data_IF_799613044220
#
_entry.id   IF_799613044220
#
_cell.length_a   1.000
_cell.length_b   1.000
_cell.length_c   1.000
_cell.angle_alpha   90.00
_cell.angle_beta   90.00
_cell.angle_gamma   90.00
#
_symmetry.space_group_name_H-M   'P 1'
#
loop_
_entity.id
_entity.type
_entity.pdbx_description
1 polymer ?
#
# COMPACT_ATOMS: atom_id res chain seq x y z
N UNK A 1 12.27 3.62 -18.60
CA UNK A 1 10.26 3.70 -19.63
C UNK A 1 10.76 4.89 -20.10
N UNK A 2 10.54 5.00 -20.95
CA UNK A 2 9.98 6.22 -21.74
C UNK A 2 8.46 7.14 -21.07
N UNK A 3 9.27 8.06 -20.68
CA UNK A 3 7.77 9.23 -19.75
C UNK A 3 7.41 9.81 -20.85
N UNK A 4 7.91 10.17 -21.87
CA UNK A 4 7.52 11.63 -22.98
C UNK A 4 8.00 10.97 -24.09
N UNK A 5 6.98 10.65 -25.11
CA UNK A 5 5.59 10.49 -24.29
C UNK A 5 5.63 9.05 -23.58
N UNK A 6 4.60 8.91 -22.44
CA UNK A 6 4.30 7.76 -22.07
C UNK A 6 3.31 6.89 -23.04
N UNK A 7 3.59 5.90 -23.43
CA UNK A 7 2.82 5.01 -24.21
C UNK A 7 2.05 4.22 -23.47
N UNK A 8 1.88 4.30 -21.93
CA UNK A 8 1.03 3.79 -21.18
C UNK A 8 -0.06 4.22 -20.92
N UNK A 9 -0.06 5.44 -21.11
CA UNK A 9 -0.95 6.53 -20.87
C UNK A 9 -1.62 6.92 -22.48
N UNK A 10 -1.52 6.18 -23.60
CA UNK A 10 -2.56 5.70 -24.08
C UNK A 10 -4.06 5.86 -24.23
N UNK A 11 -4.89 6.62 -24.61
CA UNK A 11 -6.33 5.87 -23.94
C UNK A 11 -7.50 4.58 -24.41
N UNK A 12 -7.28 4.40 -23.49
CA UNK A 12 -7.66 2.93 -23.81
C UNK A 12 -9.17 2.87 -23.28
N UNK A 13 -9.71 3.43 -22.53
CA UNK A 13 -11.17 3.96 -22.17
C UNK A 13 -12.02 5.00 -23.14
N UNK A 14 -11.37 5.82 -23.21
CA UNK A 14 -12.17 7.09 -23.95
C UNK A 14 -12.72 6.11 -25.37
N UNK A 15 -14.02 6.05 -25.28
CA UNK A 15 -14.49 5.58 -27.01
C UNK A 15 -14.81 5.89 -27.66
N UNK A 16 -13.88 7.35 -28.13
CA UNK A 16 -13.83 8.04 -29.35
C UNK A 16 -12.15 8.36 -29.42
N UNK A 17 -11.47 8.28 -28.68
CA UNK A 17 -9.91 8.91 -29.03
C UNK A 17 -9.05 7.29 -28.87
N UNK A 18 -9.61 6.29 -27.95
CA UNK A 18 -9.06 4.96 -27.90
C UNK A 18 -8.83 4.21 -29.04
N UNK A 19 -9.77 4.32 -29.83
CA UNK A 19 -9.54 3.63 -31.04
C UNK A 19 -9.15 4.09 -32.00
N UNK A 20 -9.07 5.86 -32.27
CA UNK A 20 -8.28 6.10 -33.20
C UNK A 20 -6.84 6.60 -33.04
N UNK A 21 -6.35 6.22 -31.66
CA UNK A 21 -4.89 6.53 -31.71
C UNK A 21 -4.20 5.21 -31.62
N UNK A 22 -4.81 4.47 -30.94
CA UNK A 22 -4.83 2.90 -31.32
C UNK A 22 -4.59 2.15 -32.54
N UNK A 23 -5.45 2.31 -33.51
CA UNK A 23 -5.78 2.40 -34.98
C UNK A 23 -3.66 3.13 -35.91
N UNK A 24 -3.36 3.89 -35.24
CA UNK A 24 -2.09 4.38 -35.62
C UNK A 24 -1.35 2.98 -35.44
N UNK A 25 -1.34 2.48 -34.42
CA UNK A 25 -0.35 1.13 -34.21
C UNK A 25 -0.94 -0.26 -35.16
N UNK A 26 0.23 -0.02 -35.69
CA UNK A 26 -0.26 -1.52 -36.75
C UNK A 26 1.14 -2.34 -37.13
N UNK A 27 1.07 -3.70 -37.10
CA UNK A 27 1.85 -4.16 -37.97
C UNK A 27 2.37 -4.46 -38.99
N UNK A 28 3.96 -4.79 -38.83
CA UNK A 28 4.33 -4.83 -40.26
C UNK A 28 3.75 -5.43 -41.01
N UNK A 29 3.84 -5.06 -42.74
CA UNK A 29 2.98 -6.00 -43.50
C UNK A 29 3.46 -7.72 -43.21
N UNK A 30 2.84 -8.54 -43.45
CA UNK A 30 2.68 -9.52 -43.46
C UNK A 30 3.04 -10.28 -41.58
N UNK A 31 2.98 -9.03 -40.92
CA UNK A 31 2.39 -9.57 -39.25
C UNK A 31 1.18 -9.48 -38.63
N UNK A 32 1.26 -9.82 -37.34
CA UNK A 32 0.02 -9.50 -36.94
C UNK A 32 0.30 -9.44 -35.35
N UNK A 33 -0.84 -8.66 -34.61
CA UNK A 33 -0.59 -8.30 -32.79
C UNK A 33 -1.15 -9.66 -32.36
N UNK A 34 -0.26 -9.68 -31.39
CA UNK A 34 -0.88 -10.85 -30.44
C UNK A 34 -0.48 -9.93 -29.22
N UNK A 35 -2.29 -10.06 -28.60
CA UNK A 35 -1.85 -9.31 -27.54
C UNK A 35 -2.36 -9.87 -26.17
N UNK A 36 -1.55 -10.33 -24.88
CA UNK A 36 -1.80 -11.84 -24.07
C UNK A 36 -1.60 -10.41 -22.62
N UNK A 37 -2.72 -11.24 -21.95
CA UNK A 37 -2.83 -10.14 -20.70
C UNK A 37 -3.38 -11.40 -19.76
N UNK A 38 -2.46 -11.55 -18.64
CA UNK A 38 -2.71 -12.08 -17.31
C UNK A 38 -4.26 -12.13 -17.12
N UNK A 39 -5.09 -12.98 -16.61
CA UNK A 39 -6.48 -12.48 -16.16
C UNK A 39 -6.31 -12.86 -14.49
N UNK A 40 -6.80 -11.68 -14.06
CA UNK A 40 -6.44 -11.09 -12.82
C UNK A 40 -5.12 -11.33 -12.09
N UNK A 41 -4.10 -11.52 -12.47
CA UNK A 41 -2.75 -11.51 -12.02
C UNK A 41 -2.64 -11.17 -10.60
N UNK A 42 -2.78 -9.58 -10.04
CA UNK A 42 -2.83 -9.56 -9.40
C UNK A 42 -3.63 -9.53 -7.70
N UNK A 43 -4.37 -9.80 -8.27
CA UNK A 43 -6.13 -10.68 -7.32
C UNK A 43 -5.43 -11.67 -6.80
N UNK A 44 -4.65 -13.03 -8.05
CA UNK A 44 -4.03 -14.27 -7.92
C UNK A 44 -3.13 -14.18 -7.06
N UNK A 45 -2.04 -13.19 -6.92
CA UNK A 45 -0.97 -13.37 -6.14
C UNK A 45 -1.33 -12.50 -4.72
N UNK A 46 -2.45 -11.73 -4.12
CA UNK A 46 -2.87 -11.94 -2.87
C UNK A 46 -3.57 -12.86 -2.45
N UNK A 47 -4.28 -13.89 -3.00
CA UNK A 47 -4.73 -14.92 -2.57
C UNK A 47 -3.73 -16.38 -2.96
N UNK A 48 -2.91 -16.36 -3.47
CA UNK A 48 -1.41 -17.18 -3.33
C UNK A 48 -0.48 -16.43 -2.29
N UNK A 49 -0.52 -15.17 -1.66
CA UNK A 49 0.16 -15.01 -0.63
C UNK A 49 -0.26 -14.98 0.65
N UNK A 50 -2.00 -15.10 1.08
CA UNK A 50 -2.61 -15.33 1.92
C UNK A 50 -2.64 -16.85 2.07
N UNK A 51 -3.02 -17.72 0.98
CA UNK A 51 -2.59 -19.10 1.17
C UNK A 51 -1.14 -19.84 1.70
N UNK A 52 -0.55 -18.92 1.50
CA UNK A 52 0.90 -19.01 1.48
C UNK A 52 1.50 -18.73 3.42
N UNK A 53 0.55 -17.75 3.95
CA UNK A 53 0.70 -17.56 5.26
C UNK A 53 0.19 -18.73 6.30
N UNK A 54 1.20 -18.85 7.12
CA UNK A 54 0.53 -19.97 8.36
C UNK A 54 -0.77 -19.79 8.68
N UNK A 55 -0.85 -18.52 9.00
CA UNK A 55 -2.04 -17.81 9.97
C UNK A 55 -3.39 -17.84 9.07
N UNK A 56 -3.04 -17.50 7.70
CA UNK A 56 -4.19 -17.34 6.76
C UNK A 56 -5.02 -17.79 5.56
N UNK A 57 -4.04 -19.02 6.14
CA UNK A 57 -4.41 -20.30 4.95
C UNK A 57 -5.14 -21.38 5.70
N UNK A 58 -5.54 -21.18 6.61
CA UNK A 58 -6.74 -21.57 7.77
C UNK A 58 -8.12 -21.19 7.67
N UNK A 59 -8.13 -20.18 7.20
CA UNK A 59 -9.16 -19.30 7.37
C UNK A 59 -10.12 -19.54 5.91
N UNK A 60 -11.33 -19.97 6.14
CA UNK A 60 -12.52 -20.75 5.32
C UNK A 60 -12.32 -19.76 3.85
N UNK A 61 -12.46 -18.45 4.38
CA UNK A 61 -12.89 -17.67 3.15
C UNK A 61 -11.21 -17.67 2.04
N UNK A 62 -10.39 -18.06 2.47
CA UNK A 62 -9.03 -17.96 1.99
C UNK A 62 -8.80 -19.57 0.95
N UNK A 63 -9.40 -20.36 1.73
CA UNK A 63 -9.51 -22.18 1.07
C UNK A 63 -10.44 -21.66 0.14
N UNK A 64 -11.69 -21.22 0.25
CA UNK A 64 -12.81 -21.30 -0.86
C UNK A 64 -12.70 -20.84 -1.95
N UNK A 65 -11.93 -19.13 -1.95
CA UNK A 65 -10.96 -18.03 -3.27
C UNK A 65 -9.95 -18.85 -3.95
N UNK A 66 -9.23 -20.00 -3.07
CA UNK A 66 -8.55 -20.88 -3.86
C UNK A 66 -8.66 -21.82 -4.76
N UNK A 67 -9.50 -22.40 -3.79
CA UNK A 67 -9.86 -23.05 -4.94
C UNK A 67 -11.73 -22.87 -5.81
N UNK A 68 -11.62 -21.72 -5.99
CA UNK A 68 -12.58 -20.86 -6.80
C UNK A 68 -11.65 -20.64 -8.14
N UNK A 69 -10.42 -20.70 -7.84
CA UNK A 69 -9.24 -19.90 -8.54
C UNK A 69 -9.11 -21.16 -9.44
N UNK A 70 -8.67 -21.76 -8.53
CA UNK A 70 -7.97 -23.65 -9.36
C UNK A 70 -9.03 -23.93 -10.42
N UNK A 71 -10.87 -23.89 -10.07
CA UNK A 71 -11.69 -24.45 -11.34
C UNK A 71 -11.79 -23.08 -11.97
N UNK A 72 -10.93 -22.07 -12.24
CA UNK A 72 -10.79 -20.90 -13.26
C UNK A 72 -12.48 -20.26 -13.43
N UNK A 73 -13.22 -20.13 -12.50
CA UNK A 73 -14.51 -19.53 -12.44
C UNK A 73 -14.69 -18.69 -11.69
N UNK A 74 -13.60 -17.79 -11.33
CA UNK A 74 -13.35 -16.64 -10.37
C UNK A 74 -13.31 -15.34 -10.90
N UNK A 75 -14.25 -14.77 -10.75
CA UNK A 75 -14.01 -12.60 -10.77
C UNK A 75 -14.33 -12.80 -9.14
N UNK A 76 -12.72 -12.44 -8.34
CA UNK A 76 -12.45 -12.13 -7.33
C UNK A 76 -13.11 -10.92 -7.20
N UNK A 77 -13.31 -9.74 -7.83
CA UNK A 77 -14.05 -8.77 -7.67
C UNK A 77 -15.54 -8.93 -7.17
N UNK A 78 -16.31 -9.72 -7.47
CA UNK A 78 -17.37 -10.60 -7.48
C UNK A 78 -17.26 -11.29 -6.25
N UNK A 79 -16.66 -12.14 -6.39
CA UNK A 79 -16.82 -12.99 -5.07
C UNK A 79 -15.91 -11.63 -3.19
N UNK A 80 -15.13 -11.01 -3.68
CA UNK A 80 -15.17 -10.00 -2.59
C UNK A 80 -16.73 -9.24 -2.07
N UNK A 81 -17.18 -9.02 -3.31
CA UNK A 81 -18.45 -8.03 -3.43
C UNK A 81 -19.58 -8.88 -2.94
N UNK A 82 -19.16 -10.34 -2.64
CA UNK A 82 -20.80 -11.14 -2.13
C UNK A 82 -20.48 -11.27 -1.19
N UNK A 83 -18.91 -11.23 -0.63
CA UNK A 83 -18.51 -11.71 0.63
C UNK A 83 -18.82 -10.49 1.94
N UNK A 84 -18.44 -9.08 1.28
CA UNK A 84 -18.75 -7.78 2.43
C UNK A 84 -19.95 -7.32 1.42
N UNK A 85 -21.43 -8.06 1.33
CA UNK A 85 -22.51 -7.23 0.90
C UNK A 85 -22.26 -6.07 0.23
N UNK A 86 -21.34 -5.43 -0.79
CA UNK A 86 -21.25 -4.49 -1.68
C UNK A 86 -21.18 -5.03 -2.83
N UNK A 87 -21.63 -3.87 -3.72
CA UNK A 87 -21.66 -3.62 -5.42
C UNK A 87 -20.23 -4.23 -5.47
N UNK A 88 -19.75 -5.16 -7.46
CA UNK A 88 -18.83 -5.27 -7.15
C UNK A 88 -17.84 -4.34 -7.88
N UNK A 89 -18.29 -2.80 -8.31
CA UNK A 89 -17.83 -2.30 -8.97
C UNK A 89 -17.41 -1.22 -7.21
N UNK A 90 -17.58 -0.95 -6.10
CA UNK A 90 -17.15 -0.81 -5.04
C UNK A 90 -16.23 -2.01 -4.42
N UNK A 91 -16.22 -2.98 -4.76
CA UNK A 91 -15.47 -4.27 -4.17
C UNK A 91 -13.82 -4.10 -5.18
N UNK A 92 -14.61 -3.70 -6.65
CA UNK A 92 -12.69 -3.35 -7.66
C UNK A 92 -11.98 -2.19 -6.71
N UNK A 93 -12.87 -1.64 -6.43
CA UNK A 93 -12.10 0.28 -6.03
C UNK A 93 -11.40 0.15 -4.79
N UNK A 94 -12.13 -0.68 -3.64
CA UNK A 94 -11.72 -1.18 -2.70
C UNK A 94 -10.34 -1.97 -2.99
N UNK A 95 -10.36 -3.22 -3.50
CA UNK A 95 -9.25 -3.83 -3.63
C UNK A 95 -8.19 -3.41 -4.51
N UNK A 96 -8.25 -2.83 -5.50
CA UNK A 96 -7.31 -1.85 -6.05
C UNK A 96 -6.57 -0.92 -5.58
N UNK A 97 -7.80 -0.24 -4.22
CA UNK A 97 -7.20 0.75 -3.60
C UNK A 97 -6.35 0.28 -2.76
N UNK A 98 -6.83 -0.70 -1.59
CA UNK A 98 -5.71 -1.71 -0.61
C UNK A 98 -4.43 -2.44 -1.01
N UNK A 99 -4.67 -2.28 -2.58
CA UNK A 99 -3.42 -3.12 -2.89
C UNK A 99 -2.60 -1.69 -3.15
N UNK A 100 -2.92 -0.68 -3.05
CA UNK A 100 -2.34 0.88 -3.85
C UNK A 100 -2.22 1.80 -2.67
N UNK A 101 -2.26 1.31 -1.67
CA UNK A 101 -2.23 1.60 -0.33
C UNK A 101 -3.02 3.13 -0.03
N UNK A 102 -4.33 3.05 -0.66
CA UNK A 102 -5.22 3.87 -0.82
C UNK A 102 -5.91 3.98 0.83
N UNK A 103 -6.00 5.66 1.34
CA UNK A 103 -6.63 5.63 2.56
C UNK A 103 -8.35 6.14 2.10
N UNK A 104 -8.73 6.14 3.76
CA UNK A 104 -10.33 6.46 3.62
C UNK A 104 -10.78 7.80 2.27
N UNK A 105 -9.99 8.97 2.83
CA UNK A 105 -10.06 10.10 1.93
C UNK A 105 -10.16 9.80 0.46
N UNK A 106 -9.39 9.25 -0.40
CA UNK A 106 -8.96 8.68 -1.27
C UNK A 106 -10.43 7.83 -1.76
N UNK A 107 -10.69 6.94 -0.92
CA UNK A 107 -12.08 5.65 -1.26
C UNK A 107 -13.19 6.83 -1.78
N UNK A 108 -13.54 7.62 -0.29
CA UNK A 108 -14.21 8.64 -0.77
C UNK A 108 -14.54 9.07 -2.23
N UNK A 109 -13.28 9.74 -2.37
CA UNK A 109 -13.10 10.50 -3.67
C UNK A 109 -13.57 9.31 -5.10
N UNK A 110 -12.92 8.22 -4.88
CA UNK A 110 -12.84 6.91 -6.30
C UNK A 110 -14.24 6.84 -6.47
N UNK A 111 -14.76 6.71 -5.23
CA UNK A 111 -16.89 6.07 -5.15
C UNK A 111 -17.59 7.24 -4.93
N UNK A 112 -17.30 8.24 -5.27
CA UNK A 112 -18.06 9.45 -5.00
C UNK A 112 -19.16 10.03 -4.44
N UNK A 113 -18.64 9.46 -2.89
CA UNK A 113 -19.32 9.60 -1.38
C UNK A 113 -19.61 10.68 -1.23
N UNK A 114 -20.91 11.19 -0.55
CA UNK A 114 -21.25 12.32 -0.21
C UNK A 114 -20.71 12.26 1.13
N UNK A 115 -19.96 11.67 2.09
CA UNK A 115 -19.15 11.89 3.39
C UNK A 115 -18.36 11.05 3.72
N UNK A 116 -17.32 11.23 4.88
CA UNK A 116 -16.68 10.64 4.90
C UNK A 116 -16.81 9.14 5.96
N UNK A 117 -18.02 9.23 6.67
CA UNK A 117 -18.59 8.63 7.28
C UNK A 117 -18.72 7.44 6.58
N UNK A 118 -19.71 7.58 5.01
CA UNK A 118 -20.14 6.68 4.73
C UNK A 118 -18.90 5.71 4.12
N UNK A 119 -17.63 6.64 3.50
CA UNK A 119 -16.22 5.89 3.15
C UNK A 119 -15.49 5.08 4.10
N UNK A 120 -15.95 5.63 5.49
CA UNK A 120 -15.45 4.34 6.87
C UNK A 120 -16.09 3.16 7.23
N UNK A 121 -17.46 3.46 7.11
CA UNK A 121 -18.52 2.40 7.10
C UNK A 121 -18.26 1.50 6.04
N UNK A 122 -18.22 1.86 5.01
CA UNK A 122 -18.04 0.83 3.63
C UNK A 122 -16.60 0.17 3.71
N UNK A 123 -15.44 0.77 4.37
CA UNK A 123 -13.87 0.73 4.66
C UNK A 123 -14.49 -0.44 6.13
N UNK A 124 -15.16 -0.67 6.69
CA UNK A 124 -15.18 -0.68 7.95
C UNK A 124 -16.10 -1.93 7.51
N UNK A 125 -16.98 -2.31 6.21
CA UNK A 125 -17.64 -3.75 6.44
C UNK A 125 -17.23 -4.43 5.63
N UNK A 126 -16.17 -3.81 4.96
CA UNK A 126 -15.00 -4.62 4.00
C UNK A 126 -14.21 -5.08 4.55
N UNK A 127 -13.90 -4.58 5.83
CA UNK A 127 -12.42 -5.54 6.08
C UNK A 127 -13.19 -6.03 7.33
N UNK A 128 -14.37 -6.14 7.60
CA UNK A 128 -14.73 -7.42 8.38
C UNK A 128 -15.10 -8.19 7.92
N UNK A 129 -15.77 -8.49 6.47
CA UNK A 129 -16.15 -9.68 5.66
C UNK A 129 -15.19 -10.10 4.94
N UNK A 130 -14.05 -9.17 4.90
CA UNK A 130 -12.57 -9.61 4.03
C UNK A 130 -11.27 -9.53 5.05
N UNK A 131 -10.99 -10.28 5.97
CA UNK A 131 -10.38 -9.82 6.98
C UNK A 131 -9.07 -10.00 6.46
N UNK A 132 -8.54 -10.95 6.01
CA UNK A 132 -7.19 -12.11 5.52
C UNK A 132 -6.30 -10.95 4.76
N UNK A 133 -7.10 -9.75 3.71
CA UNK A 133 -6.59 -8.59 3.04
C UNK A 133 -6.22 -7.81 3.73
N UNK A 134 -6.88 -7.27 5.11
CA UNK A 134 -6.22 -6.61 5.97
C UNK A 134 -5.00 -7.10 7.01
N UNK A 135 -5.02 -8.67 6.99
CA UNK A 135 -4.16 -8.86 8.09
C UNK A 135 -3.04 -9.62 6.76
N UNK A 136 -3.01 -9.71 5.75
CA UNK A 136 -2.17 -9.95 4.67
C UNK A 136 -1.18 -8.38 4.95
N UNK A 137 -1.83 -7.83 4.63
CA UNK A 137 -1.28 -5.98 4.16
C UNK A 137 -0.71 -5.98 5.95
N UNK A 138 -1.22 -5.70 6.98
CA UNK A 138 -0.19 -5.63 8.35
C UNK A 138 0.80 -6.60 8.35
N UNK A 139 0.75 -7.70 7.65
CA UNK A 139 1.71 -8.40 8.50
C UNK A 139 3.12 -8.89 7.36
N UNK A 140 2.61 -7.77 5.92
CA UNK A 140 3.66 -7.51 5.08
C UNK A 140 4.20 -5.88 5.49
N UNK A 141 3.63 -5.29 5.61
CA UNK A 141 3.97 -4.11 6.65
C UNK A 141 5.42 -4.01 7.43
N UNK A 142 4.57 -4.58 8.54
CA UNK A 142 5.47 -5.14 9.80
C UNK A 142 6.66 -5.87 9.59
N UNK A 143 6.37 -7.19 8.29
CA UNK A 143 8.11 -7.43 7.80
C UNK A 143 9.04 -6.53 7.49
N UNK A 144 8.35 -5.53 6.46
CA UNK A 144 9.25 -4.44 5.59
C UNK A 144 9.96 -3.58 6.78
N UNK A 145 8.93 -3.27 7.39
CA UNK A 145 9.14 -2.67 9.28
C UNK A 145 10.91 -3.11 10.22
N UNK A 146 10.71 -4.40 9.81
CA UNK A 146 11.27 -4.92 10.70
C UNK A 146 12.80 -5.44 9.80
N UNK A 147 12.33 -6.13 8.81
CA UNK A 147 13.57 -6.81 7.65
C UNK A 147 14.21 -5.24 7.10
N UNK A 148 13.75 -4.54 6.69
CA UNK A 148 13.83 -3.16 5.83
C UNK A 148 13.51 -3.70 4.18
N UNK A 149 13.06 -4.71 4.03
CA UNK A 149 12.67 -5.10 2.82
C UNK A 149 11.61 -6.15 2.89
N UNK A 150 10.85 -6.28 2.06
CA UNK A 150 10.12 -7.84 1.21
C UNK A 150 10.59 -8.23 -0.20
N UNK A 151 10.76 -9.61 -0.38
CA UNK A 151 10.70 -10.77 -0.91
C UNK A 151 9.97 -10.27 -2.21
N UNK A 152 9.63 -10.68 -3.48
CA UNK A 152 8.70 -10.56 -4.60
C UNK A 152 9.01 -12.37 -4.48
N UNK A 153 7.77 -12.60 -5.71
CA UNK A 153 7.50 -14.15 -5.71
C UNK A 153 8.96 -14.79 -6.16
N UNK A 154 9.82 -14.30 -6.81
CA UNK A 154 11.12 -14.88 -7.30
C UNK A 154 12.20 -14.34 -6.56
N UNK A 155 12.06 -13.64 -5.34
CA UNK A 155 13.16 -13.68 -4.43
C UNK A 155 13.68 -12.19 -4.55
N UNK A 156 13.14 -11.27 -5.87
CA UNK A 156 13.66 -9.88 -5.88
C UNK A 156 13.57 -9.09 -4.08
N UNK A 157 14.33 -8.32 -3.92
CA UNK A 157 14.06 -7.53 -2.88
C UNK A 157 13.86 -6.25 -3.10
N UNK A 158 12.47 -5.70 -2.35
CA UNK A 158 11.98 -4.19 -2.88
C UNK A 158 12.41 -3.79 -1.17
N UNK A 159 13.22 -2.80 -0.93
CA UNK A 159 14.03 -2.27 -0.18
C UNK A 159 13.26 -1.12 0.36
N UNK A 160 12.98 -0.63 1.53
CA UNK A 160 13.12 0.80 2.15
C UNK A 160 13.76 1.07 3.08
N UNK A 161 14.80 1.79 2.19
CA UNK A 161 16.19 2.66 3.19
C UNK A 161 15.69 3.71 2.91
N UNK A 162 14.42 4.39 3.37
CA UNK A 162 14.19 5.54 3.68
C UNK A 162 13.10 5.84 5.23
N UNK A 163 13.88 7.08 6.02
CA UNK A 163 12.91 6.93 7.50
C UNK A 163 12.26 8.08 7.43
N UNK A 164 11.28 7.91 8.61
CA UNK A 164 10.59 9.56 8.99
C UNK A 164 10.42 9.23 10.80
N UNK A 165 10.03 10.67 11.33
CA UNK A 165 9.40 10.86 12.36
C UNK A 165 8.50 10.11 12.84
N UNK A 166 8.67 9.01 13.65
CA UNK A 166 7.92 8.08 14.39
C UNK A 166 6.15 9.01 14.83
N UNK A 167 5.64 9.99 14.51
CA UNK A 167 4.66 10.64 15.07
C UNK A 167 3.68 10.97 13.68
N UNK A 168 2.53 10.95 14.53
CA UNK A 168 0.80 10.89 14.06
C UNK A 168 0.66 12.82 14.05
N UNK A 169 1.27 13.40 12.92
CA UNK A 169 1.16 14.75 12.50
C UNK A 169 -0.02 14.82 11.58
N UNK A 170 -1.25 14.79 11.37
CA UNK A 170 -2.24 15.16 10.45
C UNK A 170 -1.96 16.74 9.76
N UNK A 171 -1.97 16.00 8.69
CA UNK A 171 -1.34 17.47 7.44
C UNK A 171 -0.09 18.01 7.63
N UNK A 172 0.92 17.43 8.35
CA UNK A 172 1.92 17.42 8.03
C UNK A 172 3.35 16.56 7.33
N UNK A 173 3.25 17.09 6.22
CA UNK A 173 4.52 16.10 5.58
C UNK A 173 5.97 15.79 5.77
N UNK A 174 6.61 15.51 6.17
CA UNK A 174 7.97 15.20 6.67
C UNK A 174 8.22 14.12 5.46
N UNK A 175 9.54 15.07 4.49
CA UNK A 175 10.14 14.40 3.19
C UNK A 175 11.01 13.18 3.87
N UNK A 176 10.64 12.08 3.36
CA UNK A 176 11.75 10.94 3.72
C UNK A 176 12.74 11.14 3.89
N UNK A 177 13.70 10.96 4.41
CA UNK A 177 15.16 11.12 4.48
C UNK A 177 15.97 9.71 5.14
N UNK A 178 17.17 9.90 5.00
CA UNK A 178 18.19 8.98 5.63
C UNK A 178 17.62 8.81 7.45
N UNK A 179 18.32 7.53 7.60
CA UNK A 179 18.04 6.92 8.94
C UNK A 179 19.22 7.86 9.68
N UNK A 180 20.53 8.42 10.12
CA UNK A 180 21.62 9.76 10.38
C UNK A 180 20.12 10.68 10.74
N UNK A 181 19.90 11.51 9.66
CA UNK A 181 18.74 12.29 9.31
C UNK A 181 17.62 12.39 10.38
N UNK A 182 16.82 11.34 10.40
CA UNK A 182 15.59 11.01 11.03
C UNK A 182 16.06 11.16 12.14
N UNK A 183 17.43 10.21 12.71
CA UNK A 183 17.32 10.65 14.46
C UNK A 183 18.01 11.68 14.67
N UNK A 184 18.62 12.35 14.10
CA UNK A 184 19.07 13.65 14.45
C UNK A 184 18.00 14.43 14.65
N UNK A 185 16.84 14.62 13.56
CA UNK A 185 15.79 15.10 13.23
C UNK A 185 14.76 15.14 15.22
N UNK A 186 15.17 13.82 14.74
CA UNK A 186 14.42 13.28 16.33
C UNK A 186 14.64 13.60 17.42
N UNK A 187 15.77 13.53 17.54
CA UNK A 187 16.39 14.29 18.90
C UNK A 187 16.33 15.65 19.07
N UNK A 188 16.62 16.46 18.14
CA UNK A 188 16.63 17.68 17.91
C UNK A 188 14.86 18.01 18.74
N UNK A 189 13.55 17.34 17.70
CA UNK A 189 12.61 17.99 18.10
C UNK A 189 12.35 17.73 19.47
N UNK A 190 12.40 16.74 19.81
CA UNK A 190 12.32 15.75 21.53
C UNK A 190 13.46 16.70 22.62
N UNK A 191 14.03 17.19 22.10
CA UNK A 191 14.96 18.17 23.50
C UNK A 191 14.30 19.53 23.23
N UNK A 192 14.06 19.70 21.82
CA UNK A 192 13.30 21.24 22.43
C UNK A 192 11.86 21.11 22.77
N UNK A 193 11.18 20.03 22.73
CA UNK A 193 10.39 19.48 23.39
C UNK A 193 10.40 19.78 25.12
N UNK A 194 11.67 19.05 25.37
CA UNK A 194 11.65 18.86 26.72
C UNK A 194 12.17 19.92 27.55
N UNK A 195 12.99 20.25 26.17
CA UNK A 195 13.83 21.93 27.21
C UNK A 195 12.35 23.18 27.35
N UNK A 196 11.86 23.08 26.65
CA UNK A 196 10.34 23.71 27.37
C UNK A 196 9.68 23.25 28.44
N UNK A 197 9.08 21.92 28.53
CA UNK A 197 8.54 21.50 29.44
C UNK A 197 9.24 21.53 31.04
N UNK A 198 10.70 21.91 30.60
CA UNK A 198 11.29 21.90 32.19
C UNK A 198 12.75 22.61 32.20
N UNK A 199 11.66 23.94 31.54
CA UNK A 199 12.57 25.53 31.26
C UNK A 199 12.33 26.07 32.51
N UNK A 200 11.82 25.91 33.27
CA UNK A 200 12.32 25.96 35.04
C UNK A 200 13.04 25.57 35.92
N UNK A 201 13.45 24.52 35.63
CA UNK A 201 14.18 23.49 36.29
C UNK A 201 15.73 23.95 35.27
N UNK A 202 15.50 24.01 34.71
CA UNK A 202 17.21 24.86 33.36
C UNK A 202 17.48 26.07 34.33
N UNK A 203 16.67 27.18 34.25
CA UNK A 203 16.77 28.02 35.12
C UNK A 203 17.18 28.63 35.89
N UNK A 204 16.53 27.27 36.96
CA UNK A 204 17.40 27.06 38.55
C UNK A 204 18.65 26.97 38.75
N UNK A 205 18.92 25.89 37.36
CA UNK A 205 20.39 25.19 37.24
C UNK A 205 20.46 23.37 38.39
N UNK A 206 18.95 23.10 38.09
CA UNK A 206 18.14 21.81 38.38
C UNK A 206 19.01 20.82 38.26
N UNK A 207 18.38 21.09 36.44
CA UNK A 207 18.97 20.14 35.53
C UNK A 207 20.01 20.83 34.50
N UNK A 208 20.51 19.93 33.63
CA UNK A 208 21.37 20.58 32.31
C UNK A 208 20.75 19.89 30.98
N UNK A 209 20.73 20.63 29.84
CA UNK A 209 20.89 20.41 28.87
C UNK A 209 21.35 18.67 28.24
N UNK A 210 22.29 18.46 29.06
CA UNK A 210 22.75 17.92 28.34
C UNK A 210 22.62 16.09 29.25
N UNK A 211 21.79 16.27 30.26
CA UNK A 211 20.98 15.53 31.11
C UNK A 211 19.88 15.09 30.28
N UNK A 212 19.33 15.90 29.87
CA UNK A 212 18.17 16.47 29.05
C UNK A 212 18.37 15.09 27.77
N UNK A 213 19.62 15.35 27.10
CA UNK A 213 20.09 15.02 25.76
C UNK A 213 20.35 13.33 25.97
N UNK A 214 20.91 13.30 27.06
CA UNK A 214 21.27 11.82 27.59
C UNK A 214 19.92 10.66 27.64
N UNK A 215 18.71 11.33 27.76
CA UNK A 215 17.45 11.14 28.16
C UNK A 215 16.61 10.67 26.99
N UNK A 216 17.36 11.52 25.82
CA UNK A 216 16.22 11.43 24.64
C UNK A 216 16.82 9.77 23.49
N UNK A 217 16.04 8.89 23.22
CA UNK A 217 15.97 8.13 22.33
C UNK A 217 15.34 8.79 20.95
N UNK A 218 16.00 8.40 20.04
CA UNK A 218 15.38 8.23 18.48
C UNK A 218 13.91 8.43 18.36
N UNK A 219 12.51 8.32 18.30
CA UNK A 219 11.77 8.26 18.01
C UNK A 219 11.07 7.89 15.93
N UNK A 220 11.99 7.44 15.42
CA UNK A 220 12.01 7.03 14.01
C UNK A 220 11.29 5.76 13.84
N UNK A 221 10.67 6.04 12.44
CA UNK A 221 10.11 4.61 11.39
C UNK A 221 10.47 4.48 10.54
N UNK A 222 10.78 3.17 9.49
CA UNK A 222 10.84 2.98 8.19
C UNK A 222 9.74 4.10 7.18
N UNK A 223 10.09 4.59 6.52
CA UNK A 223 9.00 5.67 5.44
C UNK A 223 8.50 4.40 4.37
N UNK A 224 7.44 4.79 4.12
CA UNK A 224 6.70 3.76 2.68
C UNK A 224 6.41 2.23 3.01
N UNK A 225 6.52 1.93 4.53
CA UNK A 225 6.31 0.70 4.56
C UNK A 225 4.87 0.10 4.71
N UNK A 226 3.47 1.09 4.85
CA UNK A 226 2.53 1.20 4.31
C UNK A 226 2.13 0.57 2.74
N UNK A 227 3.34 1.07 1.94
CA UNK A 227 3.05 0.34 0.52
C UNK A 227 3.52 -1.27 0.11
N UNK A 228 3.77 -1.57 1.86
CA UNK A 228 4.34 -2.85 1.55
C UNK A 228 4.04 -3.85 0.67
N UNK A 229 2.67 -4.16 0.52
CA UNK A 229 1.76 -4.91 0.36
C UNK A 229 1.38 -4.47 -1.65
N UNK A 230 1.29 -3.23 -1.62
CA UNK A 230 1.50 -3.36 -3.34
C UNK A 230 2.67 -3.38 -4.12
N UNK A 231 4.22 -3.25 -3.36
CA UNK A 231 5.43 -3.51 -3.65
C UNK A 231 5.66 -4.84 -3.86
N UNK A 232 4.90 -5.73 -2.72
CA UNK A 232 5.16 -7.43 -3.12
C UNK A 232 4.10 -7.74 -4.18
N UNK A 233 2.68 -7.19 -4.63
CA UNK A 233 2.55 -7.72 -5.59
C UNK A 233 2.35 -7.25 -7.13
N UNK A 234 2.80 -6.12 -6.92
CA UNK A 234 3.48 -5.35 -8.07
C UNK A 234 4.23 -5.76 -8.67
N UNK A 235 5.64 -6.01 -7.86
CA UNK A 235 6.91 -6.44 -7.67
C UNK A 235 6.39 -8.08 -8.21
N UNK A 236 6.12 -9.00 -7.42
CA UNK A 236 5.27 -10.40 -7.71
C UNK A 236 5.10 -10.49 -9.53
N UNK A 237 4.16 -9.48 -9.48
CA UNK A 237 3.36 -9.47 -10.86
C UNK A 237 4.44 -9.52 -12.11
N UNK A 238 5.52 -8.55 -11.82
CA UNK A 238 6.84 -7.92 -12.75
C UNK A 238 7.48 -9.16 -12.77
N UNK A 239 7.68 -10.05 -12.11
CA UNK A 239 8.80 -11.03 -11.95
C UNK A 239 8.61 -12.28 -12.94
N UNK A 240 7.09 -12.81 -13.29
CA UNK A 240 6.22 -13.33 -14.14
C UNK A 240 6.30 -12.45 -15.55
#
# INVERSE_FOLDING_TARGET
SYSNPNLQQIPARNKQLGPMIRSLFIPEEKHTWGCFDYSQQEPRLVVHYAASSQKLRQEEEVKRIVDEFNNNEVDFHQTVADMADISRTQAKTINLGLFYGMGKAKLQAELGLSTKDEAEKLFNKYHNRVPFVKDLMNNTSKSGSASGYIRTLLGRKCRFDKWELNEYNPGVFSPPMTEAEAKEASVLKQSTQEKEKQKYKLELGEITEDQILKNIKPNIRRAFTYKALNKLIQGSAADM
#
